data_IF_353018765998
#
_entry.id   IF_353018765998
#
_cell.length_a   1.000
_cell.length_b   1.000
_cell.length_c   1.000
_cell.angle_alpha   90.00
_cell.angle_beta   90.00
_cell.angle_gamma   90.00
#
_symmetry.space_group_name_H-M   'P 1'
#
loop_
_entity.id
_entity.type
_entity.pdbx_description
1 polymer ?
#
# COMPACT_ATOMS: atom_id res chain seq x y z
N UNK A 1 -30.71 -18.20 -11.60
CA UNK A 1 -30.24 -17.10 -12.49
C UNK A 1 -28.71 -17.56 -12.92
N UNK A 2 -27.54 -18.20 -11.84
CA UNK A 2 -26.43 -18.15 -11.98
C UNK A 2 -26.09 -19.31 -13.00
N UNK A 3 -27.18 -20.09 -13.36
CA UNK A 3 -26.81 -21.63 -14.96
C UNK A 3 -27.23 -20.28 -15.93
N UNK A 4 -28.26 -19.28 -16.08
CA UNK A 4 -28.38 -19.00 -17.31
C UNK A 4 -27.53 -18.04 -17.53
N UNK A 5 -26.56 -17.11 -16.35
CA UNK A 5 -25.41 -16.33 -16.56
C UNK A 5 -24.15 -17.31 -17.45
N UNK A 6 -23.88 -18.70 -17.06
CA UNK A 6 -23.07 -19.88 -17.14
C UNK A 6 -23.49 -20.26 -18.53
N UNK A 7 -24.07 -19.72 -19.27
CA UNK A 7 -24.65 -20.44 -20.61
C UNK A 7 -24.45 -19.22 -21.73
N UNK A 8 -24.76 -18.07 -21.15
CA UNK A 8 -24.24 -16.77 -21.84
C UNK A 8 -23.27 -16.78 -21.72
N UNK A 9 -22.27 -17.14 -20.99
CA UNK A 9 -20.74 -16.23 -20.79
C UNK A 9 -19.78 -17.30 -20.90
N UNK A 10 -19.93 -18.66 -20.67
CA UNK A 10 -19.18 -19.35 -21.10
C UNK A 10 -18.67 -19.52 -22.84
N UNK A 11 -19.76 -19.60 -24.12
CA UNK A 11 -19.14 -19.16 -24.93
C UNK A 11 -18.52 -18.17 -25.47
N UNK A 12 -18.54 -17.16 -24.69
CA UNK A 12 -18.21 -15.49 -24.78
C UNK A 12 -16.30 -15.94 -24.08
N UNK A 13 -15.95 -16.88 -23.32
CA UNK A 13 -14.53 -17.18 -23.02
C UNK A 13 -13.92 -17.51 -24.08
N UNK A 14 -14.88 -18.80 -24.30
CA UNK A 14 -14.51 -19.25 -25.37
C UNK A 14 -13.86 -18.87 -27.00
N UNK A 15 -14.84 -17.49 -27.32
CA UNK A 15 -14.81 -16.80 -28.07
C UNK A 15 -13.48 -15.72 -27.91
N UNK A 16 -13.36 -15.24 -26.69
CA UNK A 16 -12.15 -14.52 -26.31
C UNK A 16 -10.64 -15.27 -26.23
N UNK A 17 -10.99 -16.78 -26.49
CA UNK A 17 -9.60 -17.46 -26.04
C UNK A 17 -9.09 -17.06 -24.40
N UNK A 18 -10.18 -17.07 -23.68
CA UNK A 18 -9.64 -16.82 -22.18
C UNK A 18 -9.95 -18.56 -21.37
N UNK A 19 -10.39 -19.58 -21.98
CA UNK A 19 -10.43 -20.48 -20.95
C UNK A 19 -9.75 -21.22 -20.35
N UNK A 20 -8.40 -20.92 -20.83
CA UNK A 20 -7.53 -21.62 -20.05
C UNK A 20 -7.06 -20.43 -18.73
N UNK A 21 -7.30 -19.49 -18.87
CA UNK A 21 -7.27 -18.59 -17.98
C UNK A 21 -8.05 -18.85 -17.02
N UNK A 22 -9.26 -19.06 -17.27
CA UNK A 22 -10.25 -18.55 -16.57
C UNK A 22 -10.71 -20.53 -15.53
N UNK A 23 -10.20 -21.56 -16.28
CA UNK A 23 -10.70 -22.82 -15.69
C UNK A 23 -9.41 -23.10 -15.35
N UNK A 24 -8.02 -23.11 -15.40
CA UNK A 24 -6.65 -23.70 -15.48
C UNK A 24 -6.08 -22.41 -14.09
N UNK A 25 -5.98 -21.24 -13.90
CA UNK A 25 -5.45 -20.17 -13.37
C UNK A 25 -6.86 -20.09 -12.40
N UNK A 26 -7.67 -19.07 -12.92
CA UNK A 26 -8.72 -18.00 -11.61
C UNK A 26 -9.61 -19.36 -11.37
N UNK A 27 -9.75 -20.41 -11.66
CA UNK A 27 -11.26 -20.88 -10.73
C UNK A 27 -10.03 -21.90 -9.88
N UNK A 28 -8.76 -22.85 -10.37
CA UNK A 28 -8.16 -23.47 -8.68
C UNK A 28 -7.77 -22.30 -8.34
N UNK A 29 -7.50 -21.17 -8.61
CA UNK A 29 -6.83 -20.19 -7.64
C UNK A 29 -8.04 -19.73 -6.29
N UNK A 30 -9.28 -19.48 -6.76
CA UNK A 30 -10.56 -19.43 -5.83
C UNK A 30 -10.08 -19.70 -4.60
N UNK A 31 -9.81 -21.47 -5.11
CA UNK A 31 -10.40 -22.53 -3.70
C UNK A 31 -8.76 -22.09 -2.59
N UNK A 32 -7.65 -21.80 -3.47
CA UNK A 32 -6.25 -21.49 -2.57
C UNK A 32 -6.71 -20.09 -1.94
N UNK A 33 -6.88 -19.12 -2.49
CA UNK A 33 -8.24 -17.95 -0.99
C UNK A 33 -9.03 -18.55 -0.40
N UNK A 34 -9.94 -18.92 -1.05
CA UNK A 34 -10.81 -19.60 0.38
C UNK A 34 -9.95 -20.45 1.37
N UNK A 35 -9.31 -21.21 1.20
CA UNK A 35 -8.64 -21.45 2.38
C UNK A 35 -7.75 -20.94 2.88
N UNK A 36 -6.97 -19.96 2.47
CA UNK A 36 -6.28 -19.01 3.18
C UNK A 36 -7.24 -17.85 3.80
N UNK A 37 -8.30 -17.24 3.19
CA UNK A 37 -9.36 -17.10 3.97
C UNK A 37 -9.88 -17.68 5.19
N UNK A 38 -10.32 -19.24 5.19
CA UNK A 38 -10.30 -19.74 6.23
C UNK A 38 -9.82 -20.21 7.48
N UNK A 39 -8.13 -20.05 7.01
CA UNK A 39 -7.27 -20.40 7.96
C UNK A 39 -7.03 -19.37 9.12
N UNK A 40 -6.72 -17.90 7.97
CA UNK A 40 -6.89 -16.84 8.65
C UNK A 40 -5.24 -16.52 9.30
N UNK A 41 -5.04 -15.45 9.32
CA UNK A 41 -3.75 -14.82 10.65
C UNK A 41 -3.63 -14.93 11.70
N UNK A 42 -2.94 -15.46 12.41
CA UNK A 42 -2.72 -15.19 13.84
C UNK A 42 -2.42 -13.83 14.41
N UNK A 43 -2.99 -13.25 15.34
CA UNK A 43 -2.44 -12.03 15.96
C UNK A 43 -2.27 -12.27 17.26
N UNK A 44 -1.41 -11.55 17.90
CA UNK A 44 -0.94 -11.30 19.18
C UNK A 44 -1.53 -10.10 19.79
N UNK A 45 -2.72 -10.34 20.35
CA UNK A 45 -3.81 -8.83 21.56
C UNK A 45 -2.64 -8.20 21.85
N UNK A 46 -1.96 -8.72 22.81
CA UNK A 46 -1.04 -7.76 23.78
C UNK A 46 -0.08 -6.93 22.53
N UNK A 47 0.36 -7.55 21.30
CA UNK A 47 1.19 -6.63 20.42
C UNK A 47 -0.05 -5.82 20.06
N UNK A 48 -0.65 -6.32 19.50
CA UNK A 48 -1.66 -5.32 19.03
C UNK A 48 -1.80 -4.04 19.63
N UNK A 49 -2.41 -4.33 20.63
CA UNK A 49 -2.38 -3.27 21.42
C UNK A 49 -1.41 -2.63 21.83
N UNK A 50 -0.02 -2.37 21.94
CA UNK A 50 0.56 -1.87 22.07
C UNK A 50 1.02 -0.88 20.78
N UNK A 51 1.00 -1.75 19.93
CA UNK A 51 1.06 -1.19 18.48
C UNK A 51 0.03 -0.07 18.35
N UNK A 52 -1.37 -0.22 18.46
CA UNK A 52 -2.11 1.18 18.73
C UNK A 52 -1.78 1.78 19.64
N UNK A 53 -1.10 1.71 20.99
CA UNK A 53 -0.29 2.76 21.79
C UNK A 53 0.69 3.72 21.06
N UNK A 54 1.71 3.18 20.75
CA UNK A 54 2.81 3.28 19.69
C UNK A 54 2.35 4.46 18.44
N UNK A 55 1.28 3.96 17.44
CA UNK A 55 0.78 5.00 16.59
C UNK A 55 0.14 6.29 17.28
N UNK A 56 -1.03 5.65 18.31
CA UNK A 56 -1.18 7.16 18.77
C UNK A 56 -0.54 8.06 19.84
N UNK A 57 0.83 7.80 20.11
CA UNK A 57 1.90 8.48 20.41
C UNK A 57 2.49 9.17 19.59
N UNK A 58 2.71 8.31 18.53
CA UNK A 58 3.45 8.99 17.17
C UNK A 58 2.33 10.34 16.49
N UNK A 59 1.14 9.51 16.19
CA UNK A 59 -0.05 10.56 15.71
C UNK A 59 0.47 12.08 16.39
N UNK A 60 0.49 11.68 18.18
CA UNK A 60 0.37 12.95 18.99
C UNK A 60 1.37 13.95 18.86
N UNK A 61 3.10 12.96 18.46
CA UNK A 61 4.04 13.72 18.54
C UNK A 61 4.20 14.41 16.98
N UNK A 62 3.52 13.98 16.06
CA UNK A 62 3.45 14.12 14.83
C UNK A 62 2.98 15.75 14.23
N UNK A 63 1.45 15.71 15.30
CA UNK A 63 0.21 16.72 15.10
C UNK A 63 0.86 18.02 15.86
N UNK A 64 2.00 17.49 17.32
CA UNK A 64 2.54 18.74 17.60
C UNK A 64 3.52 19.75 16.63
N UNK A 65 4.60 18.63 16.39
CA UNK A 65 5.44 19.36 14.99
C UNK A 65 4.80 20.19 13.98
N UNK A 66 3.70 19.17 13.62
CA UNK A 66 2.76 20.05 12.61
C UNK A 66 2.51 21.14 12.39
N UNK A 67 1.75 21.71 14.01
CA UNK A 67 1.08 22.57 14.80
C UNK A 67 2.05 23.43 15.02
N UNK A 68 3.39 23.58 15.39
CA UNK A 68 4.76 24.50 15.28
C UNK A 68 4.92 24.93 13.63
N UNK A 69 5.10 23.95 12.79
CA UNK A 69 5.77 24.40 11.49
C UNK A 69 4.32 25.29 10.97
N UNK A 70 3.27 24.81 11.62
CA UNK A 70 1.86 25.66 10.62
C UNK A 70 2.00 27.94 11.11
N UNK A 71 2.52 27.71 12.64
CA UNK A 71 2.85 28.66 13.37
C UNK A 71 0.92 28.75 14.13
N UNK A 72 0.23 27.57 14.23
CA UNK A 72 -0.85 27.48 14.96
C UNK A 72 -1.90 26.39 14.64
N UNK A 73 -2.50 25.80 15.24
CA UNK A 73 -3.35 24.66 15.51
C UNK A 73 -4.81 24.94 14.43
N UNK A 74 -4.90 23.56 13.52
CA UNK A 74 -5.90 23.73 12.81
C UNK A 74 -6.10 21.98 12.74
N UNK A 75 -7.20 21.54 11.91
CA UNK A 75 -7.87 20.47 11.92
C UNK A 75 -7.05 19.77 10.60
N UNK A 76 -6.06 18.80 10.69
CA UNK A 76 -4.99 18.37 9.65
C UNK A 76 -6.06 17.25 8.64
N UNK A 77 -7.39 16.66 9.20
CA UNK A 77 -8.48 16.02 8.66
C UNK A 77 -9.36 16.58 7.66
N UNK A 78 -9.26 17.93 8.27
CA UNK A 78 -9.68 18.97 6.97
C UNK A 78 -8.86 19.57 5.90
N UNK A 79 -9.25 18.71 4.96
CA UNK A 79 -8.85 19.09 2.96
C UNK A 79 -8.68 20.51 2.99
N UNK A 80 -9.61 21.32 3.53
CA UNK A 80 -9.91 23.04 3.19
C UNK A 80 -9.05 23.42 4.46
N UNK A 81 -9.13 23.32 6.04
CA UNK A 81 -7.83 23.89 6.42
C UNK A 81 -6.48 23.39 6.06
N UNK A 82 -6.50 22.01 5.50
CA UNK A 82 -4.79 21.96 4.81
C UNK A 82 -4.84 22.91 3.95
N UNK A 83 -5.52 23.06 2.92
CA UNK A 83 -5.15 23.58 1.60
C UNK A 83 -5.18 24.97 2.08
N UNK A 84 -5.90 25.88 3.26
CA UNK A 84 -5.48 27.44 3.57
C UNK A 84 -3.81 27.36 3.88
N UNK A 85 -3.71 26.46 5.01
CA UNK A 85 -1.93 26.51 5.60
C UNK A 85 -1.32 26.15 4.58
N UNK A 86 -1.20 24.89 3.32
CA UNK A 86 -0.47 25.08 2.33
C UNK A 86 -0.35 25.86 1.18
N UNK A 87 -1.39 26.50 0.74
CA UNK A 87 -1.30 27.25 -0.47
C UNK A 87 -1.82 28.76 -0.54
N UNK A 88 -2.14 29.08 0.78
CA UNK A 88 -2.54 30.29 1.21
C UNK A 88 -1.46 31.32 1.98
N UNK A 89 -0.83 30.16 3.53
CA UNK A 89 -0.37 30.82 4.11
C UNK A 89 1.24 30.36 3.95
N UNK A 90 1.84 28.91 3.60
CA UNK A 90 3.02 28.94 3.19
C UNK A 90 2.99 28.84 1.57
N UNK A 91 2.59 29.57 1.06
CA UNK A 91 2.44 30.11 -0.67
C UNK A 91 2.60 28.82 -1.41
N UNK A 92 2.68 27.53 -1.06
CA UNK A 92 2.39 26.53 -1.70
C UNK A 92 2.11 26.43 -3.01
N UNK A 93 2.62 25.69 -4.55
CA UNK A 93 1.74 25.73 -5.74
C UNK A 93 1.25 24.75 -5.94
N UNK A 94 0.33 24.83 -5.80
CA UNK A 94 -0.94 23.27 -6.15
C UNK A 94 -0.10 22.54 -7.39
N UNK A 95 -0.13 20.97 -7.98
CA UNK A 95 0.02 20.29 -8.75
C UNK A 95 -1.43 20.14 -9.31
N UNK A 96 -2.09 20.03 -8.43
CA UNK A 96 -3.75 19.67 -9.28
C UNK A 96 -5.08 20.49 -8.70
N UNK A 97 -5.84 20.25 -9.28
CA UNK A 97 -7.34 20.78 -8.88
C UNK A 97 -8.49 19.27 -8.27
N UNK A 98 -9.08 19.68 -7.51
CA UNK A 98 -10.66 18.68 -7.07
C UNK A 98 -11.15 18.92 -8.08
N UNK A 99 -12.13 17.70 -8.67
CA UNK A 99 -13.72 18.47 -9.74
C UNK A 99 -14.20 19.38 -9.47
N UNK A 100 -14.28 19.79 -7.68
CA UNK A 100 -15.00 20.92 -7.63
C UNK A 100 -14.00 22.74 -7.94
N UNK A 101 -12.65 22.46 -8.54
CA UNK A 101 -11.80 23.70 -8.84
C UNK A 101 -11.25 23.88 -7.37
N UNK A 102 -11.23 23.29 -6.60
CA UNK A 102 -10.62 23.74 -5.03
C UNK A 102 -8.93 23.05 -5.81
N UNK A 103 -7.83 23.22 -4.80
CA UNK A 103 -6.69 23.07 -4.68
C UNK A 103 -6.77 21.82 -3.98
N UNK A 104 -5.90 20.94 -4.75
CA UNK A 104 -6.38 19.43 -4.24
C UNK A 104 -4.88 18.85 -3.27
N UNK A 105 -5.83 18.38 -2.00
CA UNK A 105 -4.45 18.24 -0.75
C UNK A 105 -4.39 16.12 -0.75
N UNK A 106 -4.55 15.66 -1.56
CA UNK A 106 -4.20 14.35 -1.74
C UNK A 106 -3.16 13.72 -1.63
N UNK A 107 -2.98 12.64 -1.10
CA UNK A 107 -2.13 11.47 -1.25
C UNK A 107 -0.85 12.04 -2.23
N UNK A 108 -0.88 12.32 -3.00
CA UNK A 108 -0.46 12.18 -4.76
C UNK A 108 0.30 13.42 -4.59
N UNK A 109 -0.56 14.42 -4.44
CA UNK A 109 -0.08 15.89 -4.50
C UNK A 109 1.17 16.25 -3.17
N UNK A 110 0.34 16.08 -2.11
CA UNK A 110 1.36 15.86 -1.09
C UNK A 110 2.83 15.32 -0.85
N UNK A 111 2.56 14.29 -1.38
CA UNK A 111 3.92 13.57 -1.58
C UNK A 111 4.72 13.89 -2.38
N UNK A 112 4.17 14.52 -3.91
CA UNK A 112 4.79 15.15 -4.37
C UNK A 112 5.66 16.82 -3.49
N UNK A 113 4.45 17.37 -2.98
CA UNK A 113 4.84 18.51 -1.96
C UNK A 113 6.33 18.06 -1.01
N UNK A 114 5.84 16.93 -0.64
CA UNK A 114 6.54 17.01 0.56
C UNK A 114 7.97 16.72 0.20
N UNK A 115 8.42 16.39 -1.30
CA UNK A 115 9.84 16.53 -1.93
C UNK A 115 10.69 18.19 -1.76
N UNK A 116 9.27 18.88 -1.33
CA UNK A 116 10.07 20.10 -1.62
C UNK A 116 9.86 20.90 0.29
N UNK A 117 8.81 20.32 1.09
CA UNK A 117 8.73 21.60 2.14
C UNK A 117 8.27 20.38 3.07
N UNK A 118 8.84 20.66 4.30
CA UNK A 118 8.65 20.38 5.55
C UNK A 118 7.37 19.89 6.10
N UNK A 119 6.13 20.82 6.11
CA UNK A 119 5.13 21.20 6.40
C UNK A 119 4.25 19.72 5.67
N UNK A 120 4.36 19.58 4.50
CA UNK A 120 4.05 18.84 3.49
C UNK A 120 4.70 17.08 3.73
N UNK A 121 5.44 16.93 4.06
CA UNK A 121 6.38 15.64 4.44
C UNK A 121 5.53 15.19 5.78
N UNK A 122 5.98 16.22 6.80
CA UNK A 122 5.16 16.00 8.20
C UNK A 122 3.87 15.73 8.10
N UNK A 123 2.39 16.23 6.94
CA UNK A 123 1.28 16.05 7.10
C UNK A 123 1.01 14.69 6.20
N UNK A 124 2.07 14.34 5.30
CA UNK A 124 2.05 12.56 4.73
C UNK A 124 2.13 12.08 5.85
N UNK A 125 3.33 12.25 6.94
CA UNK A 125 3.79 11.50 7.82
C UNK A 125 1.93 11.25 9.01
N UNK A 126 1.90 12.18 8.96
CA UNK A 126 0.47 11.90 9.58
C UNK A 126 -0.85 11.12 9.25
N UNK A 127 -0.83 11.34 8.46
CA UNK A 127 -1.98 10.30 7.72
C UNK A 127 -1.69 9.23 7.29
N UNK A 128 -0.15 9.26 7.01
CA UNK A 128 0.18 7.54 7.05
C UNK A 128 -0.44 6.84 8.48
N UNK A 129 -0.25 7.69 9.63
CA UNK A 129 -0.44 6.79 11.00
C UNK A 129 -1.33 6.79 11.39
N UNK A 130 -2.34 7.98 11.12
CA UNK A 130 -3.85 8.46 11.75
C UNK A 130 -4.50 7.14 10.65
N UNK A 131 -4.43 7.22 8.92
CA UNK A 131 -4.32 5.74 8.52
C UNK A 131 -4.61 4.09 9.14
N UNK A 132 -3.21 3.77 9.66
CA UNK A 132 -2.96 2.92 10.10
C UNK A 132 -3.92 2.97 10.82
N UNK A 133 -3.70 3.48 12.14
CA UNK A 133 -4.69 3.52 13.19
C UNK A 133 -5.91 2.96 13.09
N UNK A 134 -6.75 4.18 12.64
CA UNK A 134 -7.70 4.27 12.26
C UNK A 134 -8.59 3.07 11.22
N UNK A 135 -8.08 2.51 10.13
CA UNK A 135 -8.57 1.59 9.15
C UNK A 135 -7.93 0.13 9.38
N UNK A 136 -6.61 0.17 9.60
CA UNK A 136 -6.37 -1.23 9.93
C UNK A 136 -6.11 -1.66 11.29
N UNK A 137 -5.87 -0.64 11.91
CA UNK A 137 -5.86 -0.91 14.01
C UNK A 137 -6.94 -1.37 14.31
N UNK A 138 -7.77 0.41 15.01
CA UNK A 138 -8.85 0.14 15.17
C UNK A 138 -10.43 0.11 14.87
N UNK A 139 -10.51 0.30 13.42
CA UNK A 139 -11.59 0.06 12.46
C UNK A 139 -12.66 1.42 13.00
N UNK A 140 -12.07 2.13 13.34
CA UNK A 140 -12.79 3.54 13.98
C UNK A 140 -13.44 4.38 12.39
N UNK A 141 -13.19 3.90 11.35
CA UNK A 141 -13.39 4.72 9.90
C UNK A 141 -14.34 3.55 9.32
N UNK A 142 -15.26 2.62 10.10
CA UNK A 142 -15.81 1.49 9.56
C UNK A 142 -15.84 0.31 8.63
N UNK A 143 -14.04 0.37 8.50
CA UNK A 143 -13.50 -0.42 7.71
C UNK A 143 -13.76 -1.96 8.34
N UNK A 144 -13.41 -2.04 9.57
CA UNK A 144 -13.41 -3.11 10.89
C UNK A 144 -11.96 -3.11 10.63
N UNK A 145 -11.05 -2.56 11.11
CA UNK A 145 -9.85 -2.68 11.62
C UNK A 145 -9.38 -4.39 12.13
N UNK A 146 -8.37 -4.77 12.63
CA UNK A 146 -8.08 -6.14 12.59
C UNK A 146 -8.71 -6.10 14.27
N UNK A 147 -8.63 -4.76 15.02
CA UNK A 147 -9.26 -4.83 16.52
C UNK A 147 -10.58 -5.85 16.25
N UNK A 148 -11.57 -5.48 15.42
CA UNK A 148 -12.94 -5.74 15.73
C UNK A 148 -13.50 -6.85 14.68
N UNK A 149 -11.95 -7.64 14.05
CA UNK A 149 -12.25 -8.54 12.72
C UNK A 149 -11.34 -10.45 13.92
N UNK A 150 -11.27 -10.12 15.07
CA UNK A 150 -10.58 -10.94 15.50
C UNK A 150 -11.80 -12.10 15.66
N UNK A 151 -11.67 -13.39 15.37
CA UNK A 151 -12.18 -14.71 16.10
C UNK A 151 -11.79 -15.16 17.67
N UNK A 152 -12.65 -16.21 18.08
CA UNK A 152 -12.39 -16.80 19.40
C UNK A 152 -10.70 -17.27 19.23
N UNK A 153 -10.47 -16.95 18.17
CA UNK A 153 -8.92 -18.11 18.39
C UNK A 153 -7.57 -17.00 18.25
N UNK A 154 -7.83 -15.66 18.26
CA UNK A 154 -7.17 -15.11 17.93
C UNK A 154 -6.61 -14.25 16.56
N UNK A 155 -7.45 -14.86 15.78
CA UNK A 155 -7.38 -14.63 13.81
C UNK A 155 -7.79 -13.84 13.26
N UNK A 156 -7.18 -13.21 12.22
CA UNK A 156 -8.39 -12.32 11.13
C UNK A 156 -8.15 -12.67 10.39
N UNK A 157 -9.81 -12.69 9.44
CA UNK A 157 -9.79 -13.52 8.14
C UNK A 157 -9.89 -12.31 7.12
N UNK A 158 -8.92 -12.38 6.35
CA UNK A 158 -8.94 -11.21 4.84
C UNK A 158 -9.85 -11.35 4.05
N UNK A 159 -10.80 -10.61 3.16
CA UNK A 159 -11.30 -11.15 1.98
C UNK A 159 -10.44 -10.86 0.82
N UNK A 160 -10.33 -11.93 -0.05
CA UNK A 160 -9.39 -11.63 -1.14
C UNK A 160 -10.42 -11.61 -2.44
N UNK A 161 -9.97 -10.80 -3.53
CA UNK A 161 -11.19 -10.34 -4.16
C UNK A 161 -9.94 -10.39 -6.08
N UNK A 162 -10.54 -11.17 -6.59
CA UNK A 162 -9.68 -11.41 -7.42
C UNK A 162 -10.77 -10.42 -8.98
N UNK A 163 -11.64 -10.02 -8.88
CA UNK A 163 -12.54 -9.26 -9.97
C UNK A 163 -12.32 -7.78 -9.20
N UNK A 164 -11.73 -7.12 -8.47
CA UNK A 164 -11.30 -6.24 -7.45
C UNK A 164 -11.06 -4.97 -8.76
N UNK A 165 -9.82 -5.34 -9.54
CA UNK A 165 -9.20 -4.53 -10.17
C UNK A 165 -8.54 -5.16 -12.01
N UNK A 166 -8.39 -3.33 -12.08
CA UNK A 166 -8.46 -3.63 -13.81
C UNK A 166 -7.33 -4.74 -14.47
N UNK A 167 -6.11 -4.19 -13.46
CA UNK A 167 -4.69 -5.44 -13.71
C UNK A 167 -5.12 -6.36 -13.67
N UNK A 168 -5.59 -7.26 -13.15
CA UNK A 168 -5.67 -8.85 -12.44
C UNK A 168 -5.37 -8.59 -10.60
N UNK A 169 -4.94 -7.49 -10.17
CA UNK A 169 -4.17 -7.63 -8.74
C UNK A 169 -5.08 -8.46 -8.12
N UNK A 170 -4.84 -9.04 -7.60
CA UNK A 170 -5.79 -9.25 -6.10
C UNK A 170 -6.01 -7.89 -5.38
N UNK A 171 -6.89 -7.53 -5.02
CA UNK A 171 -7.62 -6.53 -3.60
C UNK A 171 -7.99 -7.45 -2.42
N UNK A 172 -7.22 -6.76 -1.34
CA UNK A 172 -7.84 -7.76 -0.07
C UNK A 172 -8.71 -6.74 0.96
N UNK A 173 -9.46 -6.99 1.25
CA UNK A 173 -10.19 -5.88 2.27
C UNK A 173 -11.19 -6.75 3.37
N UNK A 174 -11.42 -6.40 4.43
CA UNK A 174 -12.23 -6.94 5.90
C UNK A 174 -10.94 -7.51 6.78
N UNK A 175 -10.11 -7.32 7.27
CA UNK A 175 -9.07 -5.98 6.94
C UNK A 175 -8.07 -6.55 5.85
N UNK A 176 -7.79 -5.45 5.25
CA UNK A 176 -6.78 -5.29 4.65
C UNK A 176 -4.88 -5.25 4.77
N UNK A 177 -4.77 -6.09 4.57
CA UNK A 177 -3.79 -7.16 4.80
C UNK A 177 -2.75 -7.21 4.24
N UNK A 178 -3.06 -6.87 2.70
CA UNK A 178 -1.93 -6.39 1.76
C UNK A 178 -1.31 -4.79 1.55
N UNK A 179 -1.70 -4.30 2.38
CA UNK A 179 -1.25 -2.53 2.80
C UNK A 179 -0.68 -2.42 3.59
N UNK A 180 -0.27 -3.63 4.82
CA UNK A 180 0.38 -3.27 6.24
C UNK A 180 1.54 -2.85 6.12
N UNK A 181 2.26 -1.47 6.46
CA UNK A 181 3.22 -0.80 6.40
C UNK A 181 4.58 -1.45 6.64
N UNK A 182 5.37 -1.56 7.01
CA UNK A 182 6.70 -1.75 7.67
C UNK A 182 7.02 -1.09 8.74
N UNK A 183 6.42 0.52 8.70
CA UNK A 183 6.81 1.00 9.70
C UNK A 183 5.24 1.24 10.36
N UNK A 184 5.85 1.82 11.48
CA UNK A 184 6.49 1.37 12.87
C UNK A 184 6.14 -0.53 12.90
N UNK A 185 7.27 -0.75 13.03
CA UNK A 185 7.64 -2.63 13.10
C UNK A 185 6.78 -2.97 13.82
N UNK A 186 6.02 -2.41 15.10
CA UNK A 186 5.14 -3.35 15.85
C UNK A 186 3.78 -3.20 15.41
N UNK A 187 3.32 -2.86 13.99
CA UNK A 187 2.32 -3.18 13.60
C UNK A 187 2.30 -4.16 12.66
N UNK A 188 3.53 -5.18 11.82
CA UNK A 188 3.81 -6.22 11.75
C UNK A 188 4.09 -7.46 12.80
N UNK A 189 4.70 -6.67 14.16
CA UNK A 189 5.03 -8.03 15.10
C UNK A 189 4.02 -8.48 16.01
N UNK A 190 2.74 -7.93 15.18
CA UNK A 190 1.58 -8.54 15.91
C UNK A 190 1.18 -9.71 15.10
N UNK A 191 1.60 -10.09 13.99
CA UNK A 191 1.24 -11.05 13.07
C UNK A 191 2.13 -12.24 13.60
N UNK A 192 1.76 -13.35 14.21
CA UNK A 192 2.57 -14.51 14.95
C UNK A 192 2.47 -15.87 13.97
N UNK A 193 3.41 -16.63 14.25
CA UNK A 193 3.00 -18.04 13.84
C UNK A 193 2.54 -18.51 14.74
N UNK A 194 1.50 -19.73 15.10
CA UNK A 194 1.01 -20.69 15.93
C UNK A 194 2.34 -21.63 16.13
N UNK A 195 2.30 -22.33 17.74
CA UNK A 195 3.37 -22.60 18.70
C UNK A 195 3.61 -23.53 17.42
N UNK A 196 4.86 -23.86 17.28
CA UNK A 196 5.95 -24.92 16.78
C UNK A 196 6.00 -24.29 15.05
N UNK A 197 5.20 -23.51 14.71
CA UNK A 197 5.62 -22.69 13.27
C UNK A 197 6.19 -21.68 13.18
N UNK A 198 6.47 -21.44 11.93
CA UNK A 198 7.35 -20.25 11.77
C UNK A 198 6.62 -19.43 10.41
N UNK A 199 6.90 -18.35 10.64
CA UNK A 199 6.38 -17.15 9.20
C UNK A 199 7.33 -17.35 8.18
N UNK A 200 7.13 -17.60 6.78
CA UNK A 200 7.92 -17.73 5.85
C UNK A 200 7.26 -16.50 4.79
N UNK A 201 8.41 -15.38 4.81
CA UNK A 201 8.15 -14.47 3.24
C UNK A 201 9.06 -14.67 2.10
N UNK A 202 8.25 -14.61 1.12
CA UNK A 202 8.76 -14.78 0.11
C UNK A 202 7.91 -14.03 -1.15
N UNK A 203 9.21 -13.03 -1.57
CA UNK A 203 8.99 -11.96 -2.50
C UNK A 203 9.63 -12.29 -4.03
N UNK A 204 9.38 -12.03 -5.03
CA UNK A 204 9.90 -12.26 -6.07
C UNK A 204 10.60 -10.75 -6.18
N UNK A 205 11.75 -10.88 -6.44
CA UNK A 205 13.00 -9.79 -7.05
C UNK A 205 12.76 -8.96 -8.29
N UNK A 206 12.22 -7.95 -8.04
CA UNK A 206 11.70 -7.23 -9.60
C UNK A 206 11.18 -7.83 -11.00
N UNK A 207 10.20 -8.43 -10.32
CA UNK A 207 9.24 -9.05 -11.11
C UNK A 207 8.22 -8.39 -12.15
N UNK A 208 7.94 -7.37 -11.83
CA UNK A 208 6.98 -6.29 -13.03
C UNK A 208 8.35 -5.82 -14.01
N UNK A 209 9.81 -5.78 -13.81
CA UNK A 209 11.00 -5.31 -14.56
C UNK A 209 11.31 -6.61 -15.42
N UNK A 210 11.73 -7.91 -14.71
CA UNK A 210 11.01 -9.40 -15.27
C UNK A 210 10.31 -9.66 -16.33
N UNK A 211 9.11 -9.22 -16.31
CA UNK A 211 8.25 -8.93 -16.74
C UNK A 211 8.18 -8.01 -18.12
N UNK A 212 8.92 -7.13 -18.08
CA UNK A 212 8.71 -5.76 -18.93
C UNK A 212 10.16 -6.16 -19.68
N UNK A 213 11.60 -6.47 -19.24
CA UNK A 213 12.41 -7.04 -20.06
C UNK A 213 11.75 -8.56 -21.17
N UNK A 214 11.51 -9.49 -20.54
CA UNK A 214 10.74 -10.62 -21.39
C UNK A 214 9.37 -9.64 -22.48
N UNK A 215 8.83 -9.16 -22.03
CA UNK A 215 7.91 -8.72 -23.00
C UNK A 215 7.88 -7.76 -24.36
N UNK A 216 9.28 -6.95 -23.63
CA UNK A 216 10.00 -5.86 -24.73
C UNK A 216 10.87 -6.87 -25.12
N UNK A 217 11.51 -7.65 -24.83
CA UNK A 217 12.84 -8.93 -25.33
C UNK A 217 13.91 -7.81 -25.52
N UNK A 218 14.04 -6.75 -24.24
CA UNK A 218 15.28 -5.72 -24.60
C UNK A 218 16.25 -6.60 -23.51
N UNK A 219 17.24 -7.13 -24.50
CA UNK A 219 18.56 -8.05 -23.88
C UNK A 219 19.54 -7.30 -22.64
N UNK A 220 19.62 -5.69 -22.89
CA UNK A 220 19.94 -5.09 -22.24
C UNK A 220 19.49 -4.83 -20.60
N UNK A 221 18.57 -4.65 -20.20
CA UNK A 221 17.57 -4.91 -19.39
C UNK A 221 17.88 -6.22 -18.77
N UNK A 222 17.81 -7.82 -19.56
CA UNK A 222 17.83 -8.86 -19.14
C UNK A 222 18.92 -9.56 -18.25
N UNK A 223 20.36 -8.06 -18.85
CA UNK A 223 21.79 -8.37 -18.53
C UNK A 223 21.71 -7.98 -16.90
N UNK A 224 20.86 -6.49 -16.98
CA UNK A 224 21.39 -5.61 -16.18
C UNK A 224 20.42 -6.27 -14.36
N UNK A 225 18.97 -6.57 -15.19
CA UNK A 225 18.48 -7.05 -13.76
C UNK A 225 18.76 -8.21 -12.71
N UNK A 226 19.59 -8.83 -13.41
CA UNK A 226 20.19 -9.51 -11.88
C UNK A 226 21.04 -9.12 -10.94
N UNK A 227 21.58 -7.61 -11.46
CA UNK A 227 22.40 -6.79 -10.25
C UNK A 227 22.02 -5.39 -9.68
N UNK A 228 22.05 -4.71 -9.06
CA UNK A 228 21.58 -3.44 -8.35
C UNK A 228 21.28 -2.55 -9.82
N UNK A 229 20.45 -2.56 -10.23
CA UNK A 229 19.25 -2.41 -10.99
C UNK A 229 18.91 -0.96 -10.58
N UNK A 230 18.79 -0.43 -9.62
CA UNK A 230 18.59 0.87 -9.51
C UNK A 230 19.31 1.60 -9.73
N UNK A 231 20.84 1.01 -8.88
CA UNK A 231 21.56 2.13 -8.86
C UNK A 231 22.44 1.93 -10.40
N UNK A 232 22.58 0.76 -11.32
CA UNK A 232 22.87 0.78 -12.86
C UNK A 232 21.96 1.59 -13.59
N UNK A 233 20.48 1.91 -13.27
CA UNK A 233 20.16 2.64 -13.97
C UNK A 233 20.63 4.13 -13.79
N UNK A 234 20.16 4.79 -12.08
CA UNK A 234 21.17 5.58 -12.19
C UNK A 234 22.29 6.07 -12.25
N UNK A 235 23.11 5.59 -12.56
CA UNK A 235 24.37 5.81 -13.80
C UNK A 235 24.03 6.04 -14.77
N UNK A 236 23.12 4.98 -15.77
CA UNK A 236 23.20 5.12 -17.32
C UNK A 236 22.17 6.69 -17.36
N UNK A 237 21.53 6.85 -16.43
CA UNK A 237 20.50 8.07 -16.52
C UNK A 237 21.31 9.40 -16.10
N UNK A 238 22.76 9.20 -15.62
CA UNK A 238 23.92 9.65 -15.50
C UNK A 238 22.97 10.39 -14.14
N UNK A 239 22.76 9.85 -13.56
CA UNK A 239 22.34 10.92 -12.06
C UNK A 239 23.90 10.84 -11.07
N UNK A 240 24.48 9.71 -11.25
CA UNK A 240 25.96 9.65 -10.89
C UNK A 240 26.68 9.09 -12.19
N UNK A 241 27.98 9.34 -12.13
CA UNK A 241 29.22 8.64 -12.81
C UNK A 241 29.11 7.10 -12.60
N UNK A 242 29.99 6.72 -11.56
CA UNK A 242 29.85 5.59 -11.12
C UNK A 242 28.94 4.95 -9.88
N UNK A 243 29.08 3.72 -9.73
CA UNK A 243 27.86 2.75 -9.30
C UNK A 243 28.19 2.71 -7.46
N UNK A 244 29.30 3.09 -7.15
CA UNK A 244 29.69 3.32 -5.70
C UNK A 244 28.81 4.74 -5.40
N UNK A 245 29.30 5.75 -6.04
CA UNK A 245 28.27 7.24 -5.90
C UNK A 245 27.02 7.05 -5.79
N UNK A 246 26.60 6.20 -5.70
CA UNK A 246 24.78 6.00 -5.63
C UNK A 246 24.09 5.70 -4.70
N UNK A 247 23.12 7.02 -3.98
CA UNK A 247 22.96 6.53 -2.73
C UNK A 247 21.58 6.30 -2.31
N UNK A 248 21.07 5.79 -1.41
CA UNK A 248 19.22 6.22 -1.35
C UNK A 248 18.39 6.58 -1.94
N UNK A 249 18.73 8.02 -1.83
CA UNK A 249 17.86 9.07 -2.48
C UNK A 249 17.71 8.99 -3.91
N UNK A 250 19.08 8.75 -4.40
CA UNK A 250 19.53 8.65 -5.95
C UNK A 250 18.41 7.49 -6.11
N UNK A 251 18.61 6.19 -6.00
CA UNK A 251 17.68 5.03 -5.88
C UNK A 251 16.23 5.20 -6.29
N UNK A 252 15.91 6.50 -5.49
CA UNK A 252 14.42 6.62 -5.65
C UNK A 252 14.19 7.45 -6.23
N UNK A 253 14.97 7.72 -6.96
CA UNK A 253 14.48 9.06 -8.36
C UNK A 253 14.87 8.01 -9.90
N UNK A 254 15.47 6.73 -9.46
CA UNK A 254 15.83 6.23 -10.67
C UNK A 254 14.78 5.05 -11.08
#
# INVERSE_FOLDING_TARGET
CQFRMFLKLAPQLKKEGLEKLFYEITMPFTKVLAEAEYRGVLVDRKKLETASKVLESSIKKVKGRLFEEAGHEFNPNSSKQVGKVLFKEKGLRSIKLTPTGAKSTDNEVLTKLAKYHKIAKTLVELRSHQKLKSTYIDGSDGNGGIKRRLDANDRTHPDYSISGTVTGRLSCRSPDLQNIPRQPPEVRQMFIAPKGWKILEADFSKAELWALALYSNCERLKKDLPFDFHKRTAVTMGIKSRIEDVDKEDTNRS
#
